data_IF_591182776819
#
_entry.id   IF_591182776819
#
_cell.length_a   1.000
_cell.length_b   1.000
_cell.length_c   1.000
_cell.angle_alpha   90.00
_cell.angle_beta   90.00
_cell.angle_gamma   90.00
#
_symmetry.space_group_name_H-M   'P 1'
#
loop_
_entity.id
_entity.type
_entity.pdbx_description
1 polymer ?
#
# COMPACT_ATOMS: atom_id res chain seq x y z
N UNK A 1 -56.45 -44.61 17.71
CA UNK A 1 -55.04 -44.10 17.60
C UNK A 1 -55.10 -42.53 18.01
N UNK A 2 -54.34 -42.14 18.73
CA UNK A 2 -54.13 -40.88 19.37
C UNK A 2 -53.47 -39.67 18.32
N UNK A 3 -54.27 -39.21 17.49
CA UNK A 3 -53.77 -37.98 16.45
C UNK A 3 -52.99 -36.76 16.90
N UNK A 4 -53.00 -36.83 18.80
CA UNK A 4 -52.25 -36.11 19.17
C UNK A 4 -50.41 -36.05 19.05
N UNK A 5 -50.26 -37.87 18.88
CA UNK A 5 -48.89 -38.37 19.35
C UNK A 5 -48.28 -38.09 17.95
N UNK A 6 -48.96 -38.35 16.85
CA UNK A 6 -48.07 -38.27 15.17
C UNK A 6 -48.01 -36.44 14.84
N UNK A 7 -48.77 -35.46 15.69
CA UNK A 7 -48.45 -34.35 15.46
C UNK A 7 -47.15 -33.24 16.13
N UNK A 8 -46.45 -34.29 17.21
CA UNK A 8 -45.86 -33.44 18.24
C UNK A 8 -44.21 -33.88 17.06
N UNK A 9 -44.28 -35.25 16.38
CA UNK A 9 -42.64 -35.02 15.70
C UNK A 9 -42.63 -34.89 14.42
N UNK A 10 -44.04 -33.75 14.11
CA UNK A 10 -44.11 -33.11 12.83
C UNK A 10 -43.98 -31.57 13.06
N UNK A 11 -44.07 -31.24 14.11
CA UNK A 11 -44.32 -29.70 14.79
C UNK A 11 -42.47 -30.05 15.16
N UNK A 12 -41.68 -30.93 15.65
CA UNK A 12 -40.25 -30.63 15.89
C UNK A 12 -39.98 -30.74 14.43
N UNK A 13 -39.91 -31.41 13.57
CA UNK A 13 -39.32 -31.82 12.16
C UNK A 13 -39.50 -30.07 10.99
N UNK A 14 -40.73 -29.55 11.00
CA UNK A 14 -40.63 -28.06 10.86
C UNK A 14 -39.96 -27.28 11.98
N UNK A 15 -39.73 -27.40 12.76
CA UNK A 15 -38.96 -26.50 13.55
C UNK A 15 -37.97 -26.77 13.92
N UNK A 16 -37.41 -27.67 13.53
CA UNK A 16 -35.67 -27.85 13.16
C UNK A 16 -35.34 -27.72 11.96
N UNK A 17 -36.71 -27.84 10.11
CA UNK A 17 -36.20 -27.16 9.52
C UNK A 17 -36.33 -25.57 9.37
N UNK A 18 -37.01 -24.75 9.95
CA UNK A 18 -37.08 -23.70 10.51
C UNK A 18 -35.61 -22.91 11.16
N UNK A 19 -35.44 -23.66 12.15
CA UNK A 19 -34.17 -23.29 13.00
C UNK A 19 -32.68 -23.63 11.57
N UNK A 20 -32.74 -24.71 10.97
CA UNK A 20 -31.79 -24.69 10.07
C UNK A 20 -31.59 -23.27 9.12
N UNK A 21 -32.92 -23.58 8.54
CA UNK A 21 -33.11 -21.93 7.41
C UNK A 21 -32.61 -21.01 8.03
N UNK A 22 -32.80 -20.09 9.50
CA UNK A 22 -32.30 -19.12 9.51
C UNK A 22 -30.73 -18.99 10.02
N UNK A 23 -30.22 -20.00 10.37
CA UNK A 23 -29.48 -20.50 10.59
C UNK A 23 -28.06 -20.16 9.38
N UNK A 24 -28.82 -20.84 8.35
CA UNK A 24 -28.17 -21.48 7.20
C UNK A 24 -28.27 -19.53 6.47
N UNK A 25 -29.31 -18.85 6.67
CA UNK A 25 -29.40 -17.44 5.94
C UNK A 25 -27.97 -16.40 6.41
N UNK A 26 -28.69 -16.80 7.96
CA UNK A 26 -27.28 -15.24 8.83
C UNK A 26 -26.17 -15.96 8.44
N UNK A 27 -25.55 -17.76 7.99
CA UNK A 27 -24.14 -17.30 8.26
C UNK A 27 -24.04 -16.88 6.32
N UNK A 28 -24.84 -17.36 5.38
CA UNK A 28 -24.58 -16.70 3.94
C UNK A 28 -24.60 -15.45 4.08
N UNK A 29 -25.34 -14.08 4.84
CA UNK A 29 -25.06 -12.84 5.02
C UNK A 29 -23.89 -12.53 5.41
N UNK A 30 -23.51 -13.24 6.53
CA UNK A 30 -22.41 -13.13 6.89
C UNK A 30 -21.12 -13.13 6.17
N UNK A 31 -21.18 -13.93 5.63
CA UNK A 31 -20.29 -14.58 4.60
C UNK A 31 -20.48 -13.62 3.77
N UNK A 32 -20.96 -13.18 2.99
CA UNK A 32 -21.26 -12.50 1.81
C UNK A 32 -20.80 -10.85 2.07
N UNK A 33 -21.02 -10.65 3.61
CA UNK A 33 -21.15 -9.04 4.57
C UNK A 33 -19.22 -9.11 3.90
N UNK A 34 -18.75 -9.90 4.50
CA UNK A 34 -17.57 -10.52 4.73
C UNK A 34 -16.43 -10.06 3.76
N UNK A 35 -17.50 -10.71 2.43
CA UNK A 35 -16.65 -10.48 1.05
C UNK A 35 -17.08 -8.79 0.57
N UNK A 36 -17.80 -8.17 0.06
CA UNK A 36 -17.80 -7.23 -0.20
C UNK A 36 -17.31 -6.33 1.05
N UNK A 37 -16.97 -6.21 2.20
CA UNK A 37 -16.07 -5.49 3.20
C UNK A 37 -14.66 -5.12 2.70
N UNK A 38 -14.21 -7.02 2.57
CA UNK A 38 -12.77 -7.36 2.10
C UNK A 38 -12.71 -6.42 1.11
N UNK A 39 -13.38 -6.48 -0.13
CA UNK A 39 -12.97 -5.84 -0.87
C UNK A 39 -13.38 -4.40 -1.28
N UNK A 40 -13.76 -3.64 -0.55
CA UNK A 40 -13.98 -2.08 -0.20
C UNK A 40 -13.15 -2.08 0.17
N UNK A 41 -12.66 -2.74 1.33
CA UNK A 41 -10.97 -2.31 1.84
C UNK A 41 -9.87 -2.14 1.22
N UNK A 42 -9.79 -3.49 0.61
CA UNK A 42 -8.59 -3.12 -0.65
C UNK A 42 -8.66 -2.67 -1.73
N UNK A 43 -9.47 -2.11 -2.01
CA UNK A 43 -10.07 -1.24 -3.49
C UNK A 43 -9.67 0.27 -2.63
N UNK A 44 -10.26 0.72 -1.79
CA UNK A 44 -9.76 1.95 -1.02
C UNK A 44 -8.48 2.26 -1.00
N UNK A 45 -7.77 1.10 -0.20
CA UNK A 45 -6.28 1.31 -0.24
C UNK A 45 -5.61 1.28 -1.00
N UNK A 46 -5.82 0.60 -2.33
CA UNK A 46 -5.19 0.81 -3.85
C UNK A 46 -5.37 1.84 -4.18
N UNK A 47 -6.58 2.69 -4.31
CA UNK A 47 -6.70 3.69 -4.71
C UNK A 47 -5.89 4.80 -4.14
N UNK A 48 -5.96 4.84 -2.73
CA UNK A 48 -5.55 5.97 -1.59
C UNK A 48 -3.81 6.22 -2.40
N UNK A 49 -3.46 4.57 -2.54
CA UNK A 49 -1.75 4.35 -2.39
C UNK A 49 -1.35 4.73 -3.95
N UNK A 50 -2.12 4.02 -5.01
CA UNK A 50 -1.76 4.93 -6.78
C UNK A 50 -1.83 5.91 -6.31
N UNK A 51 -3.18 6.69 -5.93
CA UNK A 51 -3.09 8.22 -6.03
C UNK A 51 -1.90 9.04 -5.60
N UNK A 52 -1.60 8.27 -4.23
CA UNK A 52 -0.29 9.05 -3.34
C UNK A 52 1.12 8.55 -4.55
N UNK A 53 0.89 7.66 -5.17
CA UNK A 53 1.93 7.27 -6.37
C UNK A 53 2.31 8.33 -7.59
N UNK A 54 1.14 8.43 -7.81
CA UNK A 54 0.37 9.59 -8.83
C UNK A 54 0.97 10.99 -8.68
N UNK A 55 0.83 11.17 -7.50
CA UNK A 55 1.30 12.85 -7.00
C UNK A 55 3.08 12.84 -6.89
N UNK A 56 3.45 11.52 -6.39
CA UNK A 56 4.88 11.55 -6.78
C UNK A 56 5.49 11.57 -8.57
N UNK A 57 4.71 11.19 -9.16
CA UNK A 57 5.16 10.43 -10.32
C UNK A 57 4.86 12.21 -11.20
N UNK A 58 4.00 12.79 -10.53
CA UNK A 58 3.46 14.41 -11.15
C UNK A 58 4.53 15.60 -10.64
N UNK A 59 5.32 15.32 -8.94
CA UNK A 59 6.24 15.84 -9.07
C UNK A 59 8.03 15.65 -10.11
N UNK A 60 8.06 14.26 -10.39
CA UNK A 60 8.93 14.01 -11.19
C UNK A 60 8.80 14.95 -12.45
N UNK A 61 7.08 15.13 -12.91
CA UNK A 61 7.20 15.66 -14.07
C UNK A 61 7.50 17.18 -14.04
N UNK A 62 7.00 17.78 -12.61
CA UNK A 62 7.26 19.51 -12.60
C UNK A 62 9.16 19.70 -12.36
N UNK A 63 9.74 18.78 -12.17
CA UNK A 63 11.28 18.75 -12.04
C UNK A 63 11.55 18.50 -13.50
N UNK A 64 11.04 17.45 -14.17
CA UNK A 64 11.51 17.80 -15.75
C UNK A 64 11.18 19.08 -16.44
N UNK A 65 9.81 19.99 -16.46
CA UNK A 65 9.58 20.75 -16.90
C UNK A 65 10.55 21.63 -16.60
N UNK A 66 10.70 21.84 -15.62
CA UNK A 66 12.15 22.88 -14.95
C UNK A 66 13.78 22.56 -15.40
N UNK A 67 14.12 21.01 -15.74
CA UNK A 67 15.07 20.88 -16.61
C UNK A 67 15.10 21.45 -17.86
N UNK A 68 13.69 21.11 -18.62
CA UNK A 68 13.68 21.44 -19.93
C UNK A 68 13.71 22.79 -19.93
N UNK A 69 13.33 23.61 -19.45
CA UNK A 69 13.28 25.37 -19.29
C UNK A 69 14.39 26.02 -19.20
N UNK A 70 15.17 24.95 -18.37
CA UNK A 70 16.50 25.71 -17.83
C UNK A 70 17.49 25.36 -19.03
N UNK A 71 17.17 24.26 -19.82
CA UNK A 71 18.00 23.88 -21.29
C UNK A 71 17.69 25.02 -21.95
N UNK A 72 16.33 24.85 -22.43
CA UNK A 72 16.05 26.12 -23.78
C UNK A 72 15.97 27.94 -23.34
N UNK A 73 16.10 28.15 -21.88
CA UNK A 73 16.78 29.31 -21.30
C UNK A 73 18.29 29.48 -21.55
N UNK A 74 19.20 28.83 -21.58
CA UNK A 74 20.63 28.66 -21.53
C UNK A 74 21.11 28.62 -23.12
N UNK A 75 20.18 27.72 -23.96
CA UNK A 75 20.41 27.56 -25.25
C UNK A 75 19.90 29.46 -26.11
N UNK A 76 18.48 29.66 -25.13
CA UNK A 76 18.43 31.20 -26.01
C UNK A 76 19.32 31.97 -25.39
N UNK A 77 20.07 32.09 -24.24
CA UNK A 77 21.50 33.00 -23.97
C UNK A 77 22.34 32.94 -24.76
N UNK A 78 22.84 31.58 -24.57
CA UNK A 78 23.95 31.45 -26.08
C UNK A 78 23.82 32.03 -27.18
N UNK A 79 22.84 32.05 -28.12
CA UNK A 79 22.96 32.87 -29.42
C UNK A 79 22.29 34.17 -29.18
N UNK A 80 20.99 34.42 -28.35
CA UNK A 80 20.81 35.75 -28.25
C UNK A 80 22.33 36.87 -27.89
N UNK A 81 23.70 36.70 -27.24
CA UNK A 81 24.89 36.56 -27.20
C UNK A 81 25.81 37.21 -28.65
N UNK A 82 24.96 36.71 -29.72
CA UNK A 82 25.80 36.43 -31.60
C UNK A 82 26.74 35.75 -31.47
N UNK A 83 28.41 36.60 -31.78
CA UNK A 83 29.53 35.89 -31.96
C UNK A 83 30.22 36.18 -30.98
N UNK A 84 30.73 34.73 -29.89
CA UNK A 84 31.28 35.65 -29.07
C UNK A 84 32.86 35.05 -29.60
N UNK A 85 33.87 35.49 -28.65
CA UNK A 85 35.08 36.21 -28.78
C UNK A 85 36.31 35.04 -29.10
N UNK A 86 35.57 33.97 -28.30
CA UNK A 86 36.15 32.44 -27.94
C UNK A 86 35.50 31.41 -27.60
N UNK A 87 35.75 30.31 -28.27
CA UNK A 87 35.04 28.96 -27.59
C UNK A 87 34.75 28.77 -26.25
N UNK A 88 35.51 29.55 -25.32
CA UNK A 88 35.92 29.15 -23.87
C UNK A 88 34.69 29.75 -23.14
N UNK A 89 34.31 31.07 -23.71
CA UNK A 89 33.41 31.86 -23.02
C UNK A 89 32.03 31.68 -22.81
N UNK A 90 31.39 30.76 -23.49
CA UNK A 90 29.77 30.07 -23.41
C UNK A 90 30.16 28.88 -22.54
N UNK A 91 31.06 28.15 -22.65
CA UNK A 91 31.37 27.11 -21.58
C UNK A 91 31.64 27.51 -19.94
N UNK A 92 32.04 28.57 -19.66
CA UNK A 92 32.07 29.20 -18.93
C UNK A 92 30.21 29.42 -18.33
N UNK A 93 29.61 30.08 -18.79
CA UNK A 93 28.58 29.97 -18.48
C UNK A 93 27.59 29.10 -18.61
N UNK A 94 27.56 28.38 -18.93
CA UNK A 94 27.17 26.95 -19.47
C UNK A 94 27.06 26.73 -18.22
N UNK A 95 28.44 26.24 -17.68
CA UNK A 95 28.39 25.39 -15.98
C UNK A 95 27.36 25.44 -15.16
N UNK A 96 27.04 26.64 -14.49
CA UNK A 96 25.99 27.03 -13.84
C UNK A 96 24.50 26.43 -13.83
N UNK A 97 23.96 26.87 -15.26
CA UNK A 97 22.91 26.08 -15.56
C UNK A 97 22.78 24.42 -15.50
N UNK A 98 24.06 23.69 -16.07
CA UNK A 98 24.27 22.52 -16.17
C UNK A 98 24.58 22.22 -14.82
N UNK A 99 24.84 22.62 -13.48
CA UNK A 99 24.94 22.26 -12.52
C UNK A 99 23.73 22.30 -11.74
N UNK A 100 23.14 23.50 -12.28
CA UNK A 100 21.40 23.19 -11.56
C UNK A 100 20.81 22.54 -12.05
N UNK A 101 20.77 22.05 -13.50
CA UNK A 101 19.86 20.73 -13.87
C UNK A 101 20.45 19.64 -13.14
N UNK A 102 22.11 19.37 -12.89
CA UNK A 102 22.12 18.05 -12.16
C UNK A 102 21.55 18.14 -10.76
N UNK A 103 21.95 19.22 -10.03
CA UNK A 103 21.39 19.16 -8.71
C UNK A 103 19.66 18.94 -8.61
N UNK A 104 19.22 18.93 -9.73
CA UNK A 104 17.23 19.31 -10.20
C UNK A 104 17.08 17.58 -10.09
N UNK A 105 18.04 17.01 -11.11
CA UNK A 105 18.22 15.41 -11.67
C UNK A 105 18.04 14.75 -10.32
N UNK A 106 19.71 14.96 -9.06
CA UNK A 106 19.72 14.39 -8.33
C UNK A 106 19.07 14.54 -7.19
N UNK A 107 17.96 15.49 -7.14
CA UNK A 107 17.00 15.44 -6.37
C UNK A 107 15.53 14.55 -6.89
N UNK A 108 15.20 14.69 -7.64
CA UNK A 108 14.18 14.03 -8.88
C UNK A 108 14.83 12.51 -8.64
N UNK A 109 15.73 12.01 -8.55
CA UNK A 109 16.64 10.20 -8.41
C UNK A 109 16.64 10.00 -6.59
N UNK A 110 17.01 10.82 -6.50
CA UNK A 110 17.41 10.07 -4.74
C UNK A 110 16.48 10.45 -4.01
N UNK A 111 15.73 11.58 -3.85
CA UNK A 111 14.81 11.90 -2.77
C UNK A 111 12.92 11.66 -3.09
N UNK A 112 12.85 11.61 -4.51
CA UNK A 112 11.12 11.06 -5.17
C UNK A 112 11.15 9.44 -5.67
N UNK A 113 12.46 9.26 -6.55
CA UNK A 113 12.35 8.18 -6.96
C UNK A 113 12.28 7.03 -6.25
N UNK A 114 13.52 7.16 -5.31
CA UNK A 114 13.88 5.66 -4.56
C UNK A 114 12.86 5.74 -3.26
N UNK A 115 12.39 7.35 -2.84
CA UNK A 115 11.16 6.55 -1.30
C UNK A 115 9.98 6.55 -2.33
N UNK A 116 9.79 6.40 -3.34
CA UNK A 116 8.33 6.44 -3.71
C UNK A 116 7.55 4.95 -4.21
N UNK A 117 8.62 3.85 -4.16
CA UNK A 117 8.06 2.23 -4.16
C UNK A 117 8.03 1.44 -2.83
N UNK A 118 9.11 2.44 -1.83
CA UNK A 118 8.52 1.98 -0.23
C UNK A 118 7.60 2.58 0.39
N UNK A 119 7.74 3.71 0.22
CA UNK A 119 5.86 4.61 0.95
C UNK A 119 4.73 4.11 0.22
N UNK A 120 5.06 3.72 -1.30
CA UNK A 120 3.60 2.92 -1.70
C UNK A 120 3.16 1.38 -1.07
N UNK A 121 4.24 0.22 -1.23
CA UNK A 121 4.17 -0.92 -0.30
C UNK A 121 4.03 -0.28 1.31
N UNK A 122 4.31 0.62 2.28
CA UNK A 122 3.51 0.54 3.50
C UNK A 122 2.87 1.35 3.23
N UNK A 123 1.92 2.04 2.45
CA UNK A 123 0.79 2.73 2.38
C UNK A 123 0.01 1.51 2.33
N UNK A 124 -0.08 0.79 1.30
CA UNK A 124 -0.97 -0.44 1.03
C UNK A 124 -1.10 -1.06 2.27
N UNK A 125 0.15 -1.84 2.88
CA UNK A 125 -0.18 -2.40 3.98
C UNK A 125 -0.60 -1.80 5.07
N UNK A 126 -0.19 -0.69 5.66
CA UNK A 126 -0.79 0.07 6.42
C UNK A 126 -2.18 0.43 6.13
N UNK A 127 -2.98 0.30 5.27
CA UNK A 127 -4.17 0.46 5.00
C UNK A 127 -5.16 -0.60 5.04
N UNK A 128 -4.58 -1.99 4.41
CA UNK A 128 -4.96 -2.91 4.34
C UNK A 128 -5.57 -3.42 5.89
N UNK A 129 -3.98 -3.26 6.57
CA UNK A 129 -4.39 -3.84 7.70
C UNK A 129 -4.90 -3.22 8.84
N UNK A 130 -5.05 -1.60 8.56
CA UNK A 130 -5.61 -0.52 9.85
C UNK A 130 -7.29 -0.58 8.91
N UNK A 131 -7.25 -0.59 8.11
CA UNK A 131 -8.93 -0.25 7.66
C UNK A 131 -10.05 -1.33 7.60
N UNK A 132 -9.81 -2.67 7.75
CA UNK A 132 -11.08 -3.44 7.82
C UNK A 132 -10.82 -4.87 7.82
N UNK A 133 -9.47 -5.46 8.28
CA UNK A 133 -9.35 -6.86 8.48
C UNK A 133 -9.29 -7.55 9.80
N UNK A 134 -8.82 -6.30 10.63
CA UNK A 134 -8.93 -6.60 12.27
C UNK A 134 -10.33 -6.46 12.84
N UNK A 135 -11.32 -7.44 12.67
CA UNK A 135 -12.64 -7.37 13.10
C UNK A 135 -12.82 -8.33 14.17
N UNK A 136 -11.59 -8.41 14.73
CA UNK A 136 -12.17 -9.30 16.27
C UNK A 136 -12.02 -8.58 16.94
N UNK A 137 -13.30 -8.24 18.03
CA UNK A 137 -13.54 -6.87 18.98
C UNK A 137 -12.20 -7.91 19.94
N UNK A 138 -11.20 -6.77 20.57
CA UNK A 138 -10.46 -7.18 21.50
C UNK A 138 -11.10 -7.47 22.67
N UNK A 139 -11.42 -8.75 23.77
CA UNK A 139 -11.84 -9.30 24.20
C UNK A 139 -11.90 -8.21 25.40
N UNK A 140 -13.22 -8.15 25.95
CA UNK A 140 -13.68 -7.10 27.17
C UNK A 140 -12.18 -7.65 28.28
N UNK A 141 -11.48 -6.99 28.90
CA UNK A 141 -10.64 -6.98 29.92
C UNK A 141 -11.63 -7.48 31.68
N UNK A 142 -11.19 -8.01 32.51
CA UNK A 142 -11.46 -8.23 33.78
C UNK A 142 -12.13 -7.33 34.12
N UNK A 143 -11.59 -5.87 34.30
CA UNK A 143 -12.04 -4.95 34.45
C UNK A 143 -13.20 -3.77 33.99
N UNK A 144 -13.67 -4.30 32.90
CA UNK A 144 -15.07 -4.13 31.56
C UNK A 144 -15.65 -5.29 32.23
N UNK A 145 -15.89 -5.81 33.07
CA UNK A 145 -16.40 -6.79 32.89
C UNK A 145 -17.27 -6.38 34.40
N UNK A 146 -18.96 -6.02 34.46
CA UNK A 146 -19.32 -5.58 35.73
C UNK A 146 -19.76 -7.05 36.55
N UNK A 147 -19.08 -7.69 37.69
CA UNK A 147 -19.23 -8.61 38.40
C UNK A 147 -20.36 -7.95 39.61
N UNK A 148 -20.85 -9.04 39.79
CA UNK A 148 -22.09 -8.81 41.31
C UNK A 148 -21.16 -9.32 42.45
N UNK A 149 -20.62 -8.43 43.14
CA UNK A 149 -19.69 -8.44 44.28
C UNK A 149 -20.02 -9.48 45.11
N UNK A 150 -21.11 -10.27 45.45
CA UNK A 150 -21.82 -10.89 46.34
C UNK A 150 -21.80 -12.45 45.91
N UNK A 151 -22.50 -12.61 44.74
CA UNK A 151 -22.41 -13.74 44.04
C UNK A 151 -21.25 -14.00 42.71
N UNK A 152 -20.40 -13.23 42.76
CA UNK A 152 -19.26 -13.45 41.93
C UNK A 152 -19.87 -13.76 40.29
N UNK A 153 -21.25 -13.41 40.15
CA UNK A 153 -22.09 -13.70 38.27
C UNK A 153 -21.71 -12.23 38.00
N UNK A 154 -21.21 -12.75 36.73
CA UNK A 154 -21.50 -11.06 35.52
C UNK A 154 -22.56 -10.75 35.22
N UNK A 155 -22.72 -9.66 35.52
CA UNK A 155 -23.73 -8.86 35.68
C UNK A 155 -24.08 -8.20 34.11
N UNK A 156 -22.61 -7.79 33.33
CA UNK A 156 -22.95 -7.07 32.24
C UNK A 156 -21.55 -6.51 31.86
N UNK A 157 -21.10 -5.72 31.08
CA UNK A 157 -20.16 -5.54 29.97
C UNK A 157 -20.60 -3.50 30.36
N UNK A 158 -18.96 -3.33 30.88
CA UNK A 158 -18.71 -1.95 30.90
C UNK A 158 -18.13 -1.36 29.23
N UNK A 159 -19.46 -1.48 28.71
CA UNK A 159 -19.07 -0.80 27.54
C UNK A 159 -18.42 0.48 26.85
N UNK A 160 -18.23 1.60 28.04
CA UNK A 160 -17.99 2.96 27.71
C UNK A 160 -16.87 2.67 28.19
N UNK A 161 -15.87 1.77 29.05
CA UNK A 161 -14.71 1.84 29.50
C UNK A 161 -13.85 1.15 28.41
N UNK A 162 -14.60 0.04 27.48
CA UNK A 162 -14.09 -0.77 26.64
C UNK A 162 -13.70 0.59 25.63
N UNK A 163 -14.70 1.02 25.24
CA UNK A 163 -15.13 1.82 24.12
C UNK A 163 -13.66 2.92 24.08
N UNK A 164 -13.17 3.71 25.59
CA UNK A 164 -12.47 4.53 25.98
C UNK A 164 -10.90 3.68 25.81
N UNK A 165 -10.57 2.16 26.18
CA UNK A 165 -9.59 1.55 26.27
C UNK A 165 -9.05 1.58 24.99
N UNK A 166 -10.15 0.62 24.11
CA UNK A 166 -10.43 1.08 22.53
C UNK A 166 -9.84 2.12 21.82
N UNK A 167 -9.79 3.09 21.95
CA UNK A 167 -9.91 4.47 21.53
C UNK A 167 -8.15 5.30 22.21
N UNK A 168 -7.76 4.92 23.22
CA UNK A 168 -6.21 5.26 23.66
C UNK A 168 -5.33 4.08 23.42
N UNK A 169 -5.73 2.87 23.47
CA UNK A 169 -4.76 1.48 22.92
C UNK A 169 -4.77 1.46 22.18
N UNK A 170 -5.58 1.60 21.06
CA UNK A 170 -5.61 0.96 19.75
C UNK A 170 -5.81 -1.10 20.15
N UNK A 171 -6.11 -1.17 18.94
CA UNK A 171 -6.59 -3.09 18.63
C UNK A 171 -5.59 -4.06 19.18
N UNK A 172 -5.44 -4.64 20.24
CA UNK A 172 -3.75 -5.73 20.24
C UNK A 172 -3.22 -6.29 18.88
N UNK A 173 -3.84 -6.34 17.89
CA UNK A 173 -3.29 -6.17 16.59
C UNK A 173 -2.73 -4.71 16.08
N UNK A 174 -3.13 -3.74 16.48
CA UNK A 174 -2.56 -2.46 16.16
C UNK A 174 -1.08 -2.28 16.90
N UNK A 175 -1.20 -2.45 18.34
CA UNK A 175 -0.13 -2.60 19.23
C UNK A 175 1.05 -3.58 18.61
N UNK A 176 0.47 -5.13 18.08
CA UNK A 176 1.71 -6.12 17.55
C UNK A 176 2.21 -5.48 16.50
N UNK A 177 1.44 -4.84 15.04
CA UNK A 177 1.79 -4.63 14.11
C UNK A 177 2.97 -3.08 14.13
N UNK A 178 2.85 -2.28 14.96
CA UNK A 178 3.28 -1.58 15.54
C UNK A 178 4.83 -1.40 16.29
N UNK A 179 4.52 -2.34 17.07
CA UNK A 179 6.05 -3.10 17.29
C UNK A 179 6.80 -3.66 16.45
N UNK A 180 6.62 -4.88 15.46
CA UNK A 180 6.77 -5.35 14.67
C UNK A 180 7.43 -4.54 13.68
N UNK A 181 6.79 -3.43 13.18
CA UNK A 181 7.13 -2.02 12.23
C UNK A 181 8.47 -1.56 13.02
N UNK A 182 8.31 -0.96 13.93
CA UNK A 182 10.00 -0.88 14.75
C UNK A 182 10.79 -1.89 15.26
N UNK A 183 10.42 -3.13 15.04
CA UNK A 183 11.49 -4.32 15.31
C UNK A 183 12.47 -3.97 13.87
N UNK A 184 11.11 -4.22 13.10
CA UNK A 184 11.68 -4.36 11.05
C UNK A 184 11.87 -2.85 10.58
N UNK A 185 12.04 -2.08 11.15
CA UNK A 185 12.00 -0.29 10.61
C UNK A 185 12.68 -0.25 9.27
N UNK A 186 13.75 -1.30 9.09
CA UNK A 186 14.67 -0.87 7.70
C UNK A 186 14.34 -2.17 6.85
N UNK A 187 13.21 -2.70 6.83
CA UNK A 187 13.09 -3.67 5.44
C UNK A 187 11.62 -4.66 5.94
N UNK A 188 10.91 -4.45 6.29
CA UNK A 188 9.49 -5.28 6.82
C UNK A 188 8.83 -5.01 5.43
N UNK A 189 8.54 -3.91 4.62
CA UNK A 189 8.17 -3.34 3.29
C UNK A 189 8.76 -4.40 1.85
N UNK A 190 9.82 -4.68 2.65
CA UNK A 190 10.57 -5.56 1.21
C UNK A 190 10.04 -6.73 0.60
N UNK A 191 9.61 -7.59 1.68
CA UNK A 191 8.46 -8.43 1.26
C UNK A 191 7.48 -8.17 0.28
N UNK A 192 6.44 -9.18 0.16
CA UNK A 192 5.23 -9.14 -0.75
C UNK A 192 4.09 -9.79 -0.31
N UNK A 193 4.74 -10.57 0.41
CA UNK A 193 3.75 -11.14 1.94
C UNK A 193 3.64 -11.12 3.52
N UNK A 194 3.20 -10.42 3.75
CA UNK A 194 2.90 -10.32 5.18
C UNK A 194 1.21 -10.94 5.64
N UNK A 195 1.49 -11.84 6.88
CA UNK A 195 0.42 -12.98 7.22
C UNK A 195 0.28 -12.46 8.62
N UNK A 196 -0.36 -12.11 9.16
CA UNK A 196 -1.20 -12.66 10.55
C UNK A 196 -2.20 -13.32 11.32
N UNK A 197 -1.96 -13.94 12.20
CA UNK A 197 -2.43 -14.87 12.83
C UNK A 197 -3.23 -14.54 14.43
N UNK A 198 -4.10 -15.43 14.66
CA UNK A 198 -4.99 -14.99 16.02
C UNK A 198 -5.52 -16.57 16.02
N UNK A 199 -5.24 -16.84 17.38
CA UNK A 199 -5.83 -18.44 17.98
C UNK A 199 -6.44 -17.05 19.48
N UNK A 200 -7.84 -17.78 19.03
CA UNK A 200 -9.47 -16.85 19.97
C UNK A 200 -9.07 -18.13 21.33
N UNK A 201 -8.82 -19.05 21.66
CA UNK A 201 -8.75 -19.52 22.55
C UNK A 201 -7.92 -19.69 23.33
N UNK A 202 -6.57 -19.16 23.45
CA UNK A 202 -5.27 -19.10 24.13
C UNK A 202 -5.66 -17.86 25.43
N UNK A 203 -6.76 -17.26 25.08
CA UNK A 203 -6.67 -16.09 26.15
C UNK A 203 -7.71 -16.55 27.26
N UNK A 204 -8.56 -17.85 27.32
CA UNK A 204 -9.55 -18.40 28.11
C UNK A 204 -8.71 -19.22 29.51
N UNK A 205 -7.33 -18.58 29.82
CA UNK A 205 -6.78 -19.29 30.99
C UNK A 205 -6.77 -17.64 32.02
N UNK A 206 -6.97 -17.64 33.16
CA UNK A 206 -7.51 -16.52 33.89
C UNK A 206 -6.27 -16.29 34.68
N UNK A 207 -5.02 -17.14 34.72
CA UNK A 207 -4.09 -16.85 35.37
C UNK A 207 -2.78 -16.24 34.43
N UNK A 208 -2.88 -16.23 33.06
CA UNK A 208 -1.95 -15.65 32.08
C UNK A 208 -2.47 -14.83 31.09
N UNK A 209 -1.74 -13.61 30.73
CA UNK A 209 -2.29 -12.82 29.97
C UNK A 209 -1.18 -12.26 28.69
N UNK A 210 -1.03 -13.76 28.10
CA UNK A 210 0.35 -14.16 27.53
C UNK A 210 -0.18 -14.60 25.71
N UNK A 211 -1.33 -14.59 25.64
CA UNK A 211 -2.15 -14.69 24.17
C UNK A 211 -1.43 -14.11 23.53
N UNK A 212 -0.08 -14.45 23.12
CA UNK A 212 0.69 -13.96 21.70
C UNK A 212 -0.03 -14.31 20.89
N UNK A 213 -0.95 -13.11 20.00
CA UNK A 213 -1.43 -12.75 18.41
C UNK A 213 0.29 -12.63 17.87
N UNK A 214 0.44 -13.62 17.50
CA UNK A 214 1.81 -13.83 16.12
C UNK A 214 1.95 -13.23 15.23
N UNK A 215 2.50 -12.28 15.12
CA UNK A 215 2.73 -11.63 13.33
C UNK A 215 3.90 -12.78 13.13
N UNK A 216 3.68 -13.25 12.25
CA UNK A 216 4.74 -14.07 10.87
C UNK A 216 5.50 -12.90 10.79
N UNK A 217 6.61 -13.14 10.74
CA UNK A 217 8.02 -12.84 10.09
C UNK A 217 7.52 -12.55 8.71
N UNK A 218 7.67 -11.41 7.45
CA UNK A 218 7.47 -11.18 5.89
C UNK A 218 8.05 -12.70 5.48
N UNK A 219 7.07 -13.26 4.47
CA UNK A 219 8.20 -14.46 4.08
C UNK A 219 7.74 -15.98 4.90
N UNK A 220 7.69 -15.72 6.58
CA UNK A 220 7.97 -16.59 7.15
C UNK A 220 6.53 -17.96 7.03
N UNK A 221 5.17 -17.73 5.79
CA UNK A 221 4.55 -17.93 5.39
C UNK A 221 4.05 -18.17 4.06
N UNK A 222 4.38 -19.30 3.28
CA UNK A 222 4.01 -19.35 1.62
C UNK A 222 2.99 -18.68 1.49
N UNK A 223 2.43 -18.62 0.10
CA UNK A 223 1.03 -18.63 -0.24
C UNK A 223 0.63 -19.74 -0.18
N UNK A 224 -0.75 -20.01 0.02
CA UNK A 224 -1.03 -21.25 0.07
C UNK A 224 -0.95 -21.91 1.18
N UNK A 225 -0.30 -21.75 1.98
CA UNK A 225 0.20 -22.75 3.09
C UNK A 225 -1.07 -22.61 3.94
N UNK A 226 -1.70 -23.71 4.85
CA UNK A 226 -3.13 -23.43 5.82
C UNK A 226 -2.18 -22.92 6.81
N UNK A 227 -2.17 -22.29 7.52
CA UNK A 227 -2.25 -21.85 8.99
C UNK A 227 -2.38 -22.58 10.38
N UNK A 228 -2.19 -23.99 10.11
CA UNK A 228 -2.40 -25.06 11.00
C UNK A 228 -2.17 -24.05 12.52
N UNK A 229 -3.09 -23.99 13.87
CA UNK A 229 -2.85 -24.02 14.93
C UNK A 229 -3.40 -22.69 15.33
N UNK A 230 -4.06 -21.70 13.92
CA UNK A 230 -4.39 -20.21 13.27
C UNK A 230 -5.89 -20.45 13.87
N UNK A 231 -7.04 -19.88 14.69
CA UNK A 231 -8.11 -20.33 14.44
C UNK A 231 -8.64 -18.79 13.20
N UNK A 232 -8.37 -17.73 13.75
CA UNK A 232 -8.48 -16.54 12.51
C UNK A 232 -7.06 -16.16 11.69
N UNK A 233 -6.93 -15.77 10.67
CA UNK A 233 -5.74 -14.69 10.08
C UNK A 233 -6.26 -13.96 8.99
N UNK A 234 -5.03 -13.31 8.84
CA UNK A 234 -5.32 -12.55 7.39
C UNK A 234 -3.90 -12.28 7.03
N UNK A 235 -3.97 -12.58 5.38
CA UNK A 235 -2.65 -12.45 4.66
C UNK A 235 -2.98 -11.38 3.62
N UNK A 236 -2.06 -10.61 3.22
CA UNK A 236 -2.20 -9.47 2.51
C UNK A 236 -0.57 -9.70 1.64
N UNK A 237 -0.87 -10.15 0.32
CA UNK A 237 -0.20 -10.36 -0.46
C UNK A 237 -0.15 -9.53 -1.64
N UNK A 238 0.89 -8.65 -1.84
CA UNK A 238 1.28 -7.55 -2.98
C UNK A 238 1.41 -8.26 -4.46
N UNK A 239 0.81 -7.60 -5.74
CA UNK A 239 0.94 -8.34 -7.17
C UNK A 239 2.04 -6.97 -7.77
N UNK A 240 2.74 -7.33 -8.88
CA UNK A 240 3.22 -6.66 -9.08
C UNK A 240 3.99 -5.30 -9.14
N UNK A 241 3.92 -5.55 -7.55
CA UNK A 241 4.86 -3.83 -7.09
C UNK A 241 6.19 -3.36 -7.77
N UNK A 242 5.98 -2.00 -7.96
CA UNK A 242 7.82 -1.49 -8.46
C UNK A 242 8.56 -1.95 -7.54
N UNK A 243 9.49 -2.07 -8.02
CA UNK A 243 10.93 -3.07 -6.91
C UNK A 243 11.66 -1.60 -7.36
N UNK A 244 11.35 -0.26 -7.99
CA UNK A 244 12.13 0.98 -8.08
C UNK A 244 12.07 1.51 -9.75
N UNK A 245 12.18 3.13 -9.52
CA UNK A 245 11.74 3.82 -10.77
C UNK A 245 13.19 4.08 -11.22
N UNK A 246 13.07 4.08 -12.67
CA UNK A 246 14.00 3.78 -13.37
C UNK A 246 13.78 5.79 -13.87
N UNK A 247 14.86 6.40 -14.05
CA UNK A 247 14.78 7.64 -14.17
C UNK A 247 16.04 7.74 -15.63
N UNK A 248 15.79 8.61 -16.66
CA UNK A 248 16.92 8.11 -17.72
C UNK A 248 16.65 9.72 -18.26
N UNK A 249 17.78 10.82 -18.14
CA UNK A 249 17.96 11.86 -18.59
C UNK A 249 18.53 11.83 -19.70
N UNK A 250 18.05 13.11 -20.54
CA UNK A 250 18.68 12.96 -21.99
C UNK A 250 19.47 14.60 -22.20
N UNK A 251 20.62 13.26 -22.73
CA UNK A 251 21.70 14.89 -22.86
C UNK A 251 21.82 15.80 -24.37
N UNK A 252 21.38 16.30 -24.03
CA UNK A 252 21.86 17.70 -25.36
C UNK A 252 22.57 18.52 -25.72
N UNK A 253 22.82 18.72 -27.08
CA UNK A 253 23.92 19.45 -27.42
C UNK A 253 23.40 21.23 -27.75
N UNK A 254 24.22 22.09 -27.15
CA UNK A 254 23.63 23.26 -27.20
C UNK A 254 24.91 24.06 -28.17
N UNK A 255 24.43 24.91 -28.67
CA UNK A 255 24.87 25.27 -30.26
C UNK A 255 25.14 26.89 -29.65
N UNK A 256 26.24 27.26 -30.04
CA UNK A 256 26.79 28.39 -30.51
C UNK A 256 27.77 29.86 -31.28
N UNK A 257 27.78 30.44 -31.45
CA UNK A 257 28.71 30.98 -32.37
C UNK A 257 29.80 31.47 -32.09
N UNK A 258 31.45 31.35 -32.64
CA UNK A 258 32.39 32.09 -32.17
C UNK A 258 33.37 32.87 -32.97
N UNK A 259 34.11 33.69 -32.79
CA UNK A 259 34.86 33.89 -33.83
C UNK A 259 36.29 33.57 -33.57
N UNK A 260 37.14 32.69 -34.27
CA UNK A 260 38.29 32.64 -34.62
C UNK A 260 39.22 33.31 -35.24
N UNK A 261 39.71 34.04 -34.68
CA UNK A 261 40.74 35.02 -35.06
C UNK A 261 42.31 34.31 -36.24
N UNK A 262 41.91 34.72 -37.52
CA UNK A 262 43.17 34.28 -38.74
C UNK A 262 43.84 35.29 -39.06
N UNK A 263 44.99 34.73 -39.59
CA UNK A 263 45.63 35.94 -40.46
C UNK A 263 44.89 37.12 -41.52
N UNK A 264 44.08 35.97 -41.76
CA UNK A 264 43.33 36.60 -43.38
C UNK A 264 42.03 37.38 -43.08
N UNK A 265 41.79 37.76 -41.61
CA UNK A 265 40.41 38.48 -40.97
C UNK A 265 39.42 37.64 -40.25
N UNK A 266 39.65 36.59 -39.94
CA UNK A 266 38.99 35.63 -39.22
C UNK A 266 38.31 34.91 -39.39
N UNK A 267 37.44 33.74 -38.61
CA UNK A 267 36.04 33.32 -39.08
C UNK A 267 34.93 33.29 -38.01
N UNK A 268 33.26 32.78 -38.48
CA UNK A 268 32.60 32.50 -37.37
C UNK A 268 32.38 31.53 -37.57
N UNK A 269 32.69 30.60 -36.98
CA UNK A 269 32.99 29.19 -36.07
C UNK A 269 31.16 28.80 -34.98
N UNK A 270 30.73 27.55 -35.80
CA UNK A 270 29.82 27.06 -34.45
C UNK A 270 30.78 26.43 -33.88
N UNK A 271 29.90 26.45 -31.93
CA UNK A 271 30.33 25.68 -31.00
C UNK A 271 29.54 25.39 -30.51
N UNK A 272 29.73 23.81 -29.79
CA UNK A 272 29.26 22.75 -29.22
C UNK A 272 29.17 22.65 -27.63
N UNK A 273 28.50 22.66 -26.72
CA UNK A 273 28.13 22.27 -25.37
C UNK A 273 27.26 21.27 -25.00
N UNK A 274 27.56 20.17 -24.35
CA UNK A 274 27.05 18.94 -23.86
C UNK A 274 26.14 19.92 -22.38
N UNK A 275 24.98 19.43 -22.76
CA UNK A 275 23.77 19.56 -21.76
C UNK A 275 23.21 18.05 -20.94
N UNK A 276 24.35 17.37 -20.10
CA UNK A 276 23.99 15.78 -19.34
C UNK A 276 23.01 15.55 -19.43
N UNK A 277 21.90 16.88 -18.37
CA UNK A 277 20.71 16.48 -17.69
C UNK A 277 19.59 17.70 -18.19
N UNK A 278 19.64 17.44 -19.85
CA UNK A 278 18.64 18.42 -20.20
C UNK A 278 17.27 18.39 -20.13
N UNK A 279 16.39 16.84 -19.79
CA UNK A 279 15.14 16.54 -18.96
C UNK A 279 15.21 15.25 -19.38
N UNK A 280 14.15 14.94 -18.38
CA UNK A 280 13.95 13.21 -18.23
C UNK A 280 13.30 12.81 -19.50
N UNK A 281 13.91 11.89 -20.16
CA UNK A 281 13.55 11.06 -21.61
C UNK A 281 12.57 10.19 -20.89
N UNK A 282 12.57 9.42 -19.95
CA UNK A 282 11.60 7.93 -19.76
C UNK A 282 11.72 7.44 -18.06
N UNK A 283 10.58 7.77 -17.42
CA UNK A 283 10.42 7.18 -16.05
C UNK A 283 9.90 5.58 -17.02
N UNK A 284 10.37 4.58 -15.86
CA UNK A 284 9.92 3.26 -15.80
C UNK A 284 9.85 2.19 -14.16
N UNK A 285 8.84 1.77 -14.77
CA UNK A 285 8.55 1.34 -12.76
C UNK A 285 8.51 -0.38 -13.05
N UNK A 286 9.56 -1.05 -13.25
CA UNK A 286 9.61 -2.55 -13.73
C UNK A 286 8.76 -2.88 -14.63
N UNK A 287 7.66 -3.54 -13.79
CA UNK A 287 6.21 -4.21 -14.01
C UNK A 287 5.33 -3.63 -14.72
N UNK A 288 4.60 -3.53 -16.03
CA UNK A 288 3.29 -3.52 -16.66
C UNK A 288 2.49 -2.19 -16.33
N UNK A 289 3.27 -1.22 -15.62
CA UNK A 289 2.37 -0.06 -15.05
C UNK A 289 1.38 -0.39 -14.38
N UNK A 290 1.62 -1.62 -13.90
CA UNK A 290 0.15 -1.84 -12.72
C UNK A 290 0.70 -2.90 -11.68
N UNK A 291 0.00 -2.91 -10.57
CA UNK A 291 0.40 -3.01 -9.20
C UNK A 291 -0.91 -3.62 -8.54
N UNK A 292 -0.86 -4.54 -7.50
CA UNK A 292 -1.86 -4.84 -6.59
C UNK A 292 -1.92 -5.64 -5.51
N UNK A 293 -2.84 -6.03 -4.84
CA UNK A 293 -2.95 -6.57 -3.62
C UNK A 293 -4.03 -7.66 -3.95
N UNK A 294 -3.71 -8.98 -3.25
CA UNK A 294 -4.87 -9.96 -2.90
C UNK A 294 -4.67 -9.97 -1.84
N UNK A 295 -5.60 -10.13 -1.13
CA UNK A 295 -6.14 -10.31 0.49
C UNK A 295 -7.37 -11.56 1.35
N UNK A 296 -6.12 -11.93 1.73
CA UNK A 296 -6.73 -13.16 2.07
C UNK A 296 -7.29 -13.28 3.92
N UNK A 297 -8.83 -13.39 4.21
CA UNK A 297 -9.00 -13.42 5.80
C UNK A 297 -9.84 -15.23 5.93
N UNK A 298 -9.38 -15.52 6.96
CA UNK A 298 -9.93 -16.99 7.25
C UNK A 298 -11.46 -16.83 7.92
N UNK A 299 -12.54 -17.34 8.17
CA UNK A 299 -13.87 -17.49 8.88
C UNK A 299 -14.05 -17.95 9.61
N UNK A 300 -13.86 -18.40 10.58
CA UNK A 300 -14.04 -19.69 11.45
C UNK A 300 -15.83 -19.66 11.39
N UNK A 301 -16.39 -20.59 11.12
CA UNK A 301 -17.96 -20.86 11.19
C UNK A 301 -17.93 -21.56 13.18
N UNK A 302 -19.60 -20.92 13.53
CA UNK A 302 -19.91 -22.12 14.61
C UNK A 302 -19.99 -23.28 14.43
N UNK A 303 -19.25 -23.91 15.18
CA UNK A 303 -19.71 -25.33 15.21
C UNK A 303 -21.34 -26.19 15.56
N UNK A 304 -21.74 -24.89 13.93
CA UNK A 304 -22.80 -25.92 13.89
C UNK A 304 -22.96 -27.03 13.06
N UNK A 305 -23.47 -28.39 13.54
CA UNK A 305 -23.51 -29.19 12.43
C UNK A 305 -23.91 -28.98 11.21
N UNK A 306 -23.29 -30.06 9.95
CA UNK A 306 -23.81 -29.41 8.78
C UNK A 306 -23.41 -28.16 7.84
N UNK A 307 -22.76 -27.09 8.75
CA UNK A 307 -22.27 -26.21 7.88
C UNK A 307 -20.83 -26.46 7.53
N UNK A 308 -19.83 -25.89 6.32
CA UNK A 308 -18.71 -26.15 6.16
C UNK A 308 -17.91 -25.47 7.40
N UNK A 309 -16.81 -26.00 7.70
CA UNK A 309 -15.89 -25.88 9.19
C UNK A 309 -14.96 -24.99 8.02
N UNK A 310 -14.73 -23.70 8.34
CA UNK A 310 -14.14 -22.67 8.48
C UNK A 310 -13.98 -22.14 6.48
N UNK A 311 -14.21 -21.14 6.48
CA UNK A 311 -13.94 -20.59 4.84
C UNK A 311 -12.60 -20.03 4.90
N UNK A 312 -12.06 -19.93 3.43
CA UNK A 312 -10.68 -18.73 3.32
C UNK A 312 -11.08 -17.99 2.20
N UNK A 313 -11.67 -16.64 2.89
CA UNK A 313 -12.40 -15.52 1.66
C UNK A 313 -11.24 -14.64 1.14
N UNK A 314 -11.14 -14.78 -0.33
CA UNK A 314 -10.01 -13.96 -0.95
C UNK A 314 -10.60 -12.92 -1.86
N UNK A 315 -9.88 -11.94 -2.08
CA UNK A 315 -10.26 -10.98 -3.27
C UNK A 315 -8.35 -10.19 -3.78
N UNK A 316 -9.03 -10.36 -4.87
CA UNK A 316 -7.53 -9.49 -5.58
C UNK A 316 -8.26 -8.01 -6.10
N UNK A 317 -7.44 -7.39 -5.91
CA UNK A 317 -7.90 -5.95 -7.09
C UNK A 317 -6.41 -5.42 -7.41
N UNK A 318 -6.39 -5.29 -8.48
CA UNK A 318 -5.24 -3.85 -9.34
C UNK A 318 -5.55 -3.36 -9.30
N UNK A 319 -4.61 -2.19 -9.56
CA UNK A 319 -4.66 -0.28 -10.65
C UNK A 319 -3.57 -0.62 -11.46
N UNK A 320 -4.18 0.26 -12.34
CA UNK A 320 -3.09 0.70 -13.50
C UNK A 320 -2.86 1.84 -13.37
N UNK A 321 -1.35 2.29 -13.87
CA UNK A 321 -0.95 3.68 -13.87
C UNK A 321 -0.82 4.07 -15.52
N UNK A 322 -1.30 4.82 -15.90
CA UNK A 322 -1.68 5.31 -17.12
C UNK A 322 -0.84 7.26 -17.11
N UNK A 323 -0.08 7.19 -18.44
CA UNK A 323 0.64 8.59 -18.44
C UNK A 323 1.88 8.80 -18.28
N UNK A 324 2.48 9.84 -18.89
CA UNK A 324 4.22 10.28 -19.30
C UNK A 324 4.47 11.26 -18.57
N UNK A 325 5.71 11.59 -18.32
CA UNK A 325 6.01 12.53 -18.13
C UNK A 325 6.29 14.08 -18.81
N UNK A 326 5.43 13.76 -19.90
CA UNK A 326 4.96 15.16 -20.35
C UNK A 326 3.67 15.42 -19.68
N UNK A 327 2.48 14.17 -20.12
CA UNK A 327 1.21 14.90 -19.62
C UNK A 327 0.84 14.35 -18.49
N UNK A 328 1.56 14.07 -17.19
CA UNK A 328 1.11 13.74 -16.18
C UNK A 328 0.76 12.04 -16.29
N UNK A 329 0.50 12.10 -15.05
CA UNK A 329 0.01 10.54 -14.23
C UNK A 329 -1.07 10.49 -13.94
N UNK A 330 -1.91 9.19 -14.31
CA UNK A 330 -3.11 9.13 -13.25
C UNK A 330 -3.52 7.36 -13.02
N UNK A 331 -3.91 7.30 -12.08
CA UNK A 331 -4.27 6.04 -12.11
C UNK A 331 -5.77 5.25 -11.68
N UNK A 332 -5.93 3.99 -13.07
CA UNK A 332 -7.30 3.37 -12.94
C UNK A 332 -7.01 2.05 -11.76
N UNK A 333 -8.52 1.78 -11.46
CA UNK A 333 -8.85 0.69 -11.13
C UNK A 333 -9.28 -0.14 -12.15
N UNK A 334 -8.42 -1.44 -12.30
CA UNK A 334 -8.17 -2.77 -13.30
C UNK A 334 -9.41 -3.85 -12.42
N UNK A 335 -10.31 -4.41 -12.95
CA UNK A 335 -11.20 -5.15 -12.89
C UNK A 335 -10.83 -6.29 -13.00
#
# INVERSE_FOLDING_TARGET
MNRKAQIAPFILVVAVVLMLAIVATALIGESTFTRVRLANTADGALITAGSNFCKSLNQLRKVNKQLFLNYLSLQTTLLAHGVWSNKFEPLAIAVLPINNSRKLYNYAQDEIADKMPKDLRVSIYEAILAAGLVDEPTPFLKNEVVVDPISGETKGLDYSQYIARMSSEGTQFSRSFRDFKVAHSSNWFNNNIISYSFDKFLRWNINNITGESTIANPGAINSGEPLAGYQSFVRVQLLDMPASVDIQPQVMVMLFLWYCPTPWGGIVLPGFCPHPWAWIRRISFGNNNTFGANVAKRVVGANVPFVGRNADITHTSRVRISGNVWQGYDVRLQE
#
